data_IF_825239974175
#
_entry.id   IF_825239974175
#
_cell.length_a   1.000
_cell.length_b   1.000
_cell.length_c   1.000
_cell.angle_alpha   90.00
_cell.angle_beta   90.00
_cell.angle_gamma   90.00
#
_symmetry.space_group_name_H-M   'P 1'
#
loop_
_entity.id
_entity.type
_entity.pdbx_description
1 polymer ?
#
# COMPACT_ATOMS: atom_id res chain seq x y z
N UNK A 1 -41.33 53.31 -42.79
CA UNK A 1 -40.63 52.65 -43.21
C UNK A 1 -39.35 52.84 -42.45
N UNK A 2 -39.05 54.20 -41.76
CA UNK A 2 -37.39 54.55 -41.17
C UNK A 2 -37.83 54.09 -39.61
N UNK A 3 -38.89 54.74 -39.08
CA UNK A 3 -38.96 54.79 -37.38
C UNK A 3 -38.30 52.69 -37.26
N UNK A 4 -38.91 51.94 -37.76
CA UNK A 4 -38.59 50.24 -36.95
C UNK A 4 -37.23 49.46 -37.53
N UNK A 5 -36.90 50.27 -38.27
CA UNK A 5 -35.00 49.96 -38.63
C UNK A 5 -34.22 50.26 -37.65
N UNK A 6 -34.58 51.56 -37.07
CA UNK A 6 -33.45 52.05 -35.95
C UNK A 6 -33.70 51.66 -34.78
N UNK A 7 -34.75 50.91 -34.47
CA UNK A 7 -35.12 50.18 -33.39
C UNK A 7 -34.65 48.75 -33.16
N UNK A 8 -34.17 47.90 -34.40
CA UNK A 8 -34.12 46.90 -34.77
C UNK A 8 -32.55 47.03 -34.67
N UNK A 9 -31.94 48.03 -35.34
CA UNK A 9 -30.26 47.88 -35.43
C UNK A 9 -30.09 49.05 -33.70
N UNK A 10 -30.90 49.16 -33.24
CA UNK A 10 -30.30 49.52 -31.58
C UNK A 10 -30.34 48.47 -30.87
N UNK A 11 -31.42 47.33 -30.85
CA UNK A 11 -31.64 46.11 -30.16
C UNK A 11 -30.27 45.13 -30.56
N UNK A 12 -30.03 44.55 -31.68
CA UNK A 12 -29.22 43.90 -32.16
C UNK A 12 -27.60 44.83 -31.68
N UNK A 13 -27.08 45.77 -31.55
CA UNK A 13 -26.29 46.18 -31.04
C UNK A 13 -26.26 46.05 -29.21
N UNK A 14 -27.38 46.35 -28.78
CA UNK A 14 -27.32 45.77 -27.49
C UNK A 14 -26.70 44.34 -27.35
N UNK A 15 -27.78 43.72 -28.09
CA UNK A 15 -27.51 42.19 -28.01
C UNK A 15 -25.79 41.74 -28.20
N UNK A 16 -25.19 42.64 -29.04
CA UNK A 16 -23.69 42.31 -29.40
C UNK A 16 -22.85 42.47 -28.13
N UNK A 17 -23.33 43.79 -27.66
CA UNK A 17 -22.29 43.95 -25.83
C UNK A 17 -22.51 42.57 -25.19
N UNK A 18 -23.57 41.87 -25.09
CA UNK A 18 -23.75 40.52 -24.17
C UNK A 18 -22.92 39.32 -24.75
N UNK A 19 -22.65 39.54 -25.72
CA UNK A 19 -21.70 38.29 -26.43
C UNK A 19 -20.49 38.68 -25.69
N UNK A 20 -19.40 39.30 -25.58
CA UNK A 20 -18.12 39.19 -24.94
C UNK A 20 -17.99 38.53 -23.85
N UNK A 21 -17.78 36.82 -25.31
CA UNK A 21 -16.94 36.35 -24.24
C UNK A 21 -15.42 36.33 -23.50
N UNK A 22 -15.57 36.48 -22.21
CA UNK A 22 -14.02 36.27 -21.66
C UNK A 22 -13.36 35.44 -22.03
N UNK A 23 -12.36 35.40 -22.90
CA UNK A 23 -11.46 34.21 -22.88
C UNK A 23 -10.67 33.82 -21.75
N UNK A 24 -11.25 32.61 -21.32
CA UNK A 24 -10.69 31.80 -20.23
C UNK A 24 -8.75 32.13 -20.78
N UNK A 25 -8.41 32.93 -20.22
CA UNK A 25 -6.85 32.75 -19.71
C UNK A 25 -7.08 31.22 -19.21
N UNK A 26 -6.10 30.42 -20.25
CA UNK A 26 -5.69 29.17 -19.83
C UNK A 26 -4.54 29.48 -19.43
N UNK A 27 -4.48 29.82 -18.25
CA UNK A 27 -2.97 29.63 -17.34
C UNK A 27 -2.61 28.01 -17.12
N UNK A 28 -1.80 27.93 -18.73
CA UNK A 28 -0.78 26.85 -18.74
C UNK A 28 -0.03 26.73 -17.49
N UNK A 29 -0.28 27.04 -16.19
CA UNK A 29 0.48 26.38 -14.86
C UNK A 29 1.72 25.42 -15.45
N UNK A 30 2.90 26.00 -16.02
CA UNK A 30 4.02 25.08 -16.21
C UNK A 30 4.46 25.16 -14.92
N UNK A 31 3.57 25.10 -13.90
CA UNK A 31 4.40 23.92 -12.57
C UNK A 31 4.98 23.13 -12.78
N UNK A 32 6.18 22.78 -13.21
CA UNK A 32 6.95 21.33 -13.09
C UNK A 32 7.22 20.93 -11.23
N UNK A 33 6.19 20.21 -10.75
CA UNK A 33 6.19 19.98 -9.88
C UNK A 33 6.85 19.02 -9.43
N UNK A 34 8.19 18.72 -8.88
CA UNK A 34 9.04 17.74 -9.28
C UNK A 34 9.61 17.89 -7.50
N UNK A 35 9.27 16.58 -7.17
CA UNK A 35 9.27 16.57 -5.72
C UNK A 35 9.40 15.49 -5.24
N UNK A 36 10.77 15.46 -4.21
CA UNK A 36 11.18 14.07 -3.86
C UNK A 36 10.32 13.80 -2.48
N UNK A 37 9.92 12.57 -3.15
CA UNK A 37 9.33 11.26 -1.43
C UNK A 37 10.16 10.71 -1.01
N UNK A 38 9.85 10.84 0.32
CA UNK A 38 11.11 9.75 0.86
C UNK A 38 10.01 9.41 2.50
N UNK A 39 9.93 8.02 2.62
CA UNK A 39 9.17 7.30 3.39
C UNK A 39 10.42 6.39 4.08
N UNK A 40 10.34 6.18 5.05
CA UNK A 40 11.47 5.67 5.87
C UNK A 40 10.83 5.44 7.23
N UNK A 41 11.29 4.17 7.67
CA UNK A 41 10.81 3.67 9.30
C UNK A 41 11.87 3.08 9.54
N UNK A 42 12.82 3.40 10.89
CA UNK A 42 13.74 2.17 11.69
C UNK A 42 13.18 2.09 12.84
N UNK A 43 12.83 0.53 12.85
CA UNK A 43 11.86 -0.27 14.05
C UNK A 43 13.35 -0.89 14.57
N UNK A 44 12.75 -1.29 16.18
CA UNK A 44 13.90 -2.17 16.95
C UNK A 44 13.47 -3.70 16.60
N UNK A 45 12.42 -3.77 15.46
CA UNK A 45 12.21 -5.45 15.54
C UNK A 45 13.30 -6.16 13.82
N UNK A 46 13.83 -7.14 14.39
CA UNK A 46 14.67 -8.28 13.33
C UNK A 46 13.66 -8.41 12.44
N UNK A 47 13.08 -7.25 11.51
CA UNK A 47 12.71 -7.44 10.23
C UNK A 47 13.58 -6.43 9.16
N UNK A 48 13.56 -6.86 7.58
CA UNK A 48 14.21 -5.72 6.95
C UNK A 48 13.38 -4.46 6.59
N UNK A 49 14.37 -3.78 7.41
CA UNK A 49 14.20 -2.08 7.61
C UNK A 49 14.72 -1.32 5.74
N UNK A 50 13.17 -1.14 5.40
CA UNK A 50 13.28 -0.66 3.60
C UNK A 50 12.91 0.88 3.98
N UNK A 51 14.09 1.66 3.08
CA UNK A 51 13.59 3.42 3.01
C UNK A 51 13.22 3.45 1.42
N UNK A 52 12.32 3.82 1.21
CA UNK A 52 11.87 4.19 -0.38
C UNK A 52 12.00 5.85 -0.70
N UNK A 53 12.85 6.15 -1.75
CA UNK A 53 13.18 7.21 -2.31
C UNK A 53 12.41 7.53 -3.97
N UNK A 54 11.74 8.52 -3.81
CA UNK A 54 10.89 8.69 -5.17
C UNK A 54 10.38 9.62 -5.79
N UNK A 55 10.62 9.74 -6.66
CA UNK A 55 10.26 11.44 -7.38
C UNK A 55 9.37 11.61 -8.09
N UNK A 56 7.94 12.36 -7.44
CA UNK A 56 6.78 12.88 -8.37
C UNK A 56 7.26 14.02 -9.07
N UNK A 57 6.80 13.43 -10.56
CA UNK A 57 6.81 14.45 -11.64
C UNK A 57 5.45 14.48 -12.30
N UNK A 58 4.60 15.91 -12.75
CA UNK A 58 3.77 15.50 -13.70
C UNK A 58 4.67 15.51 -14.95
N UNK A 59 4.13 14.32 -15.84
CA UNK A 59 3.79 14.08 -17.44
C UNK A 59 3.99 15.81 -18.27
N UNK A 60 4.67 16.63 -18.61
CA UNK A 60 4.41 17.68 -19.43
C UNK A 60 3.12 17.85 -20.48
N UNK A 61 2.86 16.55 -20.76
CA UNK A 61 2.17 16.75 -21.90
C UNK A 61 1.06 16.06 -22.04
N UNK A 62 0.72 15.23 -20.74
CA UNK A 62 -0.60 14.92 -19.97
C UNK A 62 -1.05 14.94 -18.72
N UNK A 63 -0.39 15.91 -18.09
CA UNK A 63 -0.40 16.99 -16.60
C UNK A 63 -0.76 15.59 -15.79
N UNK A 64 -0.58 14.52 -16.15
CA UNK A 64 -0.98 13.19 -14.86
C UNK A 64 0.13 12.88 -14.02
N UNK A 65 -0.06 12.96 -12.80
CA UNK A 65 1.13 12.43 -12.06
C UNK A 65 1.91 11.12 -11.93
N UNK A 66 2.91 10.85 -12.23
CA UNK A 66 3.82 9.92 -11.77
C UNK A 66 4.85 9.64 -10.64
N UNK A 67 5.05 8.40 -10.56
CA UNK A 67 6.62 8.74 -9.33
C UNK A 67 7.54 7.66 -10.06
N UNK A 68 8.26 8.49 -10.12
CA UNK A 68 9.77 8.00 -10.49
C UNK A 68 10.58 7.28 -9.64
N UNK A 69 10.75 5.99 -9.38
CA UNK A 69 12.03 5.48 -8.62
C UNK A 69 13.61 6.49 -9.06
N UNK A 70 13.95 7.08 -7.58
CA UNK A 70 15.74 7.21 -7.74
C UNK A 70 16.01 6.51 -7.32
N UNK A 71 17.38 5.91 -8.25
CA UNK A 71 17.79 4.73 -8.38
C UNK A 71 19.47 5.40 -8.13
N UNK A 72 20.46 4.22 -7.72
CA UNK A 72 21.78 4.76 -7.81
C UNK A 72 22.08 5.63 -6.78
N UNK A 73 21.28 5.91 -5.86
CA UNK A 73 21.34 7.02 -4.69
C UNK A 73 22.48 6.12 -3.54
N UNK A 74 23.33 6.82 -2.90
CA UNK A 74 24.11 6.38 -2.07
C UNK A 74 23.20 6.58 -0.55
N UNK A 75 22.48 5.45 -0.24
CA UNK A 75 21.79 5.69 1.24
C UNK A 75 22.28 5.22 2.80
N UNK A 76 22.26 6.40 3.96
CA UNK A 76 22.66 5.62 5.14
C UNK A 76 22.14 6.25 5.90
N UNK A 77 22.06 5.03 6.77
CA UNK A 77 21.94 5.80 8.29
C UNK A 77 22.27 5.83 9.51
N UNK A 78 22.52 7.28 9.78
CA UNK A 78 23.58 7.67 10.87
C UNK A 78 22.70 7.08 12.74
N UNK A 79 23.67 6.58 13.24
CA UNK A 79 23.26 6.24 14.72
C UNK A 79 24.25 6.93 15.48
N UNK A 80 23.54 7.41 16.56
CA UNK A 80 24.00 8.56 17.32
C UNK A 80 24.73 9.70 17.09
N UNK A 81 24.96 10.08 15.98
CA UNK A 81 25.80 10.83 15.01
C UNK A 81 27.13 10.13 14.73
N UNK A 82 27.43 9.14 14.99
CA UNK A 82 28.85 8.57 14.86
C UNK A 82 28.62 7.23 13.78
N UNK A 83 27.84 6.38 14.25
CA UNK A 83 28.03 4.99 13.50
C UNK A 83 27.09 5.15 12.29
N UNK A 84 28.15 4.80 10.79
CA UNK A 84 26.92 4.45 9.68
C UNK A 84 26.51 3.37 9.33
N UNK A 85 25.28 3.63 8.74
CA UNK A 85 24.92 1.90 8.71
C UNK A 85 24.66 2.45 6.91
N UNK A 86 25.10 2.09 6.22
CA UNK A 86 25.13 1.53 4.60
C UNK A 86 23.75 0.83 3.90
N UNK A 87 22.46 1.54 3.47
CA UNK A 87 21.75 0.49 2.37
C UNK A 87 22.26 0.04 1.38
N UNK A 88 21.64 -1.29 1.25
CA UNK A 88 21.85 -1.23 -0.23
C UNK A 88 20.56 -1.44 -1.20
N UNK A 89 20.36 -1.39 -2.46
CA UNK A 89 19.32 -0.78 -3.36
C UNK A 89 18.76 -2.44 -3.54
N UNK A 90 17.60 -2.95 -3.57
CA UNK A 90 17.03 -3.83 -3.87
C UNK A 90 15.95 -3.51 -5.14
N UNK A 91 15.01 -3.06 -5.19
CA UNK A 91 14.73 -2.55 -6.27
C UNK A 91 15.06 -1.15 -6.37
N UNK A 92 14.32 -0.75 -7.54
CA UNK A 92 14.33 0.50 -8.11
C UNK A 92 14.07 1.63 -7.33
N UNK A 93 14.48 2.45 -6.42
CA UNK A 93 14.06 3.52 -5.46
C UNK A 93 13.57 3.07 -4.45
N UNK A 94 14.54 1.54 -3.80
CA UNK A 94 14.16 0.65 -2.65
C UNK A 94 15.51 0.41 -1.88
N UNK A 95 15.63 0.72 -0.64
CA UNK A 95 16.82 0.65 -0.08
C UNK A 95 16.87 0.51 1.41
N UNK A 96 17.32 -0.74 1.60
CA UNK A 96 17.01 -1.84 2.65
C UNK A 96 17.99 -1.88 3.40
N UNK A 97 18.30 -1.51 4.76
CA UNK A 97 19.66 -1.83 5.34
C UNK A 97 19.88 -3.01 5.63
N UNK A 98 20.99 -3.51 5.70
CA UNK A 98 21.95 -4.71 6.34
C UNK A 98 20.17 -5.70 7.50
N UNK A 99 20.52 -6.98 6.84
CA UNK A 99 19.47 -7.65 7.44
C UNK A 99 19.06 -8.05 8.89
N UNK A 100 20.60 -8.12 9.76
CA UNK A 100 20.65 -8.05 10.86
C UNK A 100 20.78 -6.96 11.73
N UNK A 101 20.15 -5.42 10.95
CA UNK A 101 20.36 -4.61 11.97
C UNK A 101 18.79 -4.62 12.45
N UNK A 102 18.62 -3.43 13.37
CA UNK A 102 17.62 -3.40 14.45
C UNK A 102 18.27 -2.20 15.06
N UNK A 103 17.02 -1.33 14.96
CA UNK A 103 16.97 -0.29 16.01
C UNK A 103 17.28 -0.69 17.47
N UNK A 104 17.30 0.61 18.45
CA UNK A 104 17.89 0.38 19.85
C UNK A 104 16.78 1.85 20.04
N UNK A 105 15.75 1.14 21.18
CA UNK A 105 15.29 2.12 22.38
C UNK A 105 16.13 2.89 22.78
N UNK A 106 15.68 4.40 22.54
CA UNK A 106 16.96 5.57 23.20
C UNK A 106 17.86 5.88 22.60
N UNK A 107 18.22 5.44 21.24
CA UNK A 107 19.29 5.75 20.45
C UNK A 107 18.77 6.91 19.40
N UNK A 108 19.44 7.51 18.94
CA UNK A 108 19.52 8.96 17.77
C UNK A 108 19.70 8.50 16.40
N UNK A 109 18.65 8.72 15.21
CA UNK A 109 18.41 7.92 14.13
C UNK A 109 18.74 9.43 13.03
N UNK A 110 19.20 9.27 12.46
CA UNK A 110 19.33 10.30 11.34
C UNK A 110 19.46 9.56 9.89
N UNK A 111 18.55 9.72 8.67
CA UNK A 111 19.30 9.27 7.17
C UNK A 111 19.49 10.43 6.67
N UNK A 112 20.51 10.13 5.68
CA UNK A 112 21.50 11.33 4.84
C UNK A 112 21.64 9.94 3.48
N UNK A 113 21.48 10.96 2.67
CA UNK A 113 21.25 10.25 0.86
C UNK A 113 21.93 11.27 0.11
N UNK A 114 22.90 10.64 -1.21
CA UNK A 114 23.08 11.39 -1.77
C UNK A 114 22.82 10.99 -3.33
N UNK A 115 22.32 11.88 -3.87
CA UNK A 115 21.83 11.20 -5.04
C UNK A 115 22.77 11.02 -6.41
N UNK A 116 22.33 10.54 -7.29
CA UNK A 116 23.35 10.19 -8.55
C UNK A 116 24.31 11.59 -9.29
N UNK A 117 23.39 12.74 -9.12
CA UNK A 117 24.27 14.04 -9.37
C UNK A 117 24.86 14.82 -8.57
N UNK A 118 25.13 14.08 -7.45
CA UNK A 118 26.12 14.65 -6.15
C UNK A 118 25.08 15.44 -4.89
N UNK A 119 23.86 15.68 -5.17
CA UNK A 119 22.83 16.44 -4.15
C UNK A 119 22.54 15.90 -2.90
N UNK A 120 22.80 16.52 -1.75
CA UNK A 120 23.09 15.50 -0.11
C UNK A 120 21.57 15.91 0.35
N UNK A 121 21.45 15.36 0.73
CA UNK A 121 19.61 15.29 2.01
C UNK A 121 20.14 14.76 3.01
N UNK A 122 19.54 15.21 4.05
CA UNK A 122 19.15 14.90 5.38
C UNK A 122 17.84 15.05 6.34
N UNK A 123 17.87 14.08 6.81
CA UNK A 123 16.71 14.50 8.03
C UNK A 123 17.00 14.95 9.39
N UNK A 124 15.94 15.54 9.77
CA UNK A 124 16.50 15.70 11.63
C UNK A 124 16.76 14.25 12.23
N UNK A 125 17.14 14.63 13.90
CA UNK A 125 17.46 13.11 14.24
C UNK A 125 16.53 13.00 14.86
N UNK A 126 15.88 11.21 15.10
CA UNK A 126 15.16 11.29 15.55
C UNK A 126 15.28 10.00 16.44
N UNK A 127 15.08 10.22 17.99
CA UNK A 127 15.56 9.59 19.13
C UNK A 127 14.53 8.43 18.82
N UNK A 128 14.65 7.27 19.34
CA UNK A 128 13.61 5.92 19.42
C UNK A 128 13.35 6.06 20.45
N UNK A 129 11.61 6.39 20.73
CA UNK A 129 11.06 6.28 21.85
C UNK A 129 10.52 5.15 22.45
N UNK A 130 10.69 4.98 23.95
CA UNK A 130 9.58 3.24 24.36
C UNK A 130 8.66 3.04 23.91
N UNK A 131 7.92 1.90 23.58
CA UNK A 131 6.96 1.43 23.74
C UNK A 131 6.38 0.41 25.06
N UNK A 132 5.35 0.16 25.29
CA UNK A 132 4.82 -0.34 26.31
C UNK A 132 4.29 -1.55 25.62
N UNK A 133 4.45 -2.99 26.33
CA UNK A 133 4.17 -3.88 25.41
C UNK A 133 2.47 -3.68 25.57
N UNK A 134 2.26 -4.78 24.55
CA UNK A 134 0.49 -5.03 24.41
C UNK A 134 0.12 -5.67 25.15
N UNK A 135 -0.84 -6.33 26.38
CA UNK A 135 -1.35 -6.93 27.27
C UNK A 135 -2.39 -7.68 26.63
N UNK A 136 -3.25 -6.98 26.07
CA UNK A 136 -4.31 -7.72 25.37
C UNK A 136 -4.89 -7.05 24.10
N UNK A 137 -5.04 -7.92 23.00
CA UNK A 137 -5.86 -7.63 21.97
C UNK A 137 -7.34 -8.14 21.83
N UNK A 138 -8.09 -8.02 21.94
CA UNK A 138 -9.35 -8.43 22.00
C UNK A 138 -9.65 -8.14 20.71
N UNK A 139 -10.78 -9.29 19.97
CA UNK A 139 -10.52 -9.23 18.64
C UNK A 139 -12.45 -9.23 19.23
N UNK A 140 -13.17 -8.57 18.40
CA UNK A 140 -14.70 -8.57 18.35
C UNK A 140 -15.34 -8.34 16.85
N UNK A 141 -16.32 -9.14 16.53
CA UNK A 141 -17.43 -9.36 15.25
C UNK A 141 -18.40 -7.67 15.48
N UNK A 142 -18.17 -7.47 14.57
CA UNK A 142 -19.47 -6.06 14.23
C UNK A 142 -19.40 -5.92 13.23
N UNK A 143 -20.79 -5.88 12.74
CA UNK A 143 -21.82 -5.78 11.70
C UNK A 143 -21.45 -4.24 10.84
N UNK A 144 -21.48 -3.68 11.06
CA UNK A 144 -21.06 -2.23 11.45
C UNK A 144 -19.56 -1.50 11.61
N UNK A 145 -18.40 -2.48 11.64
CA UNK A 145 -16.99 -1.75 12.03
C UNK A 145 -16.84 -0.74 11.15
N UNK A 146 -16.89 -0.91 9.57
CA UNK A 146 -16.22 -0.28 8.95
C UNK A 146 -16.97 1.06 8.37
N UNK A 147 -16.67 1.94 8.07
CA UNK A 147 -17.56 3.06 7.75
C UNK A 147 -18.12 3.06 5.81
N UNK A 148 -19.17 4.04 5.82
CA UNK A 148 -20.19 4.03 4.94
C UNK A 148 -18.90 4.37 3.44
N UNK A 149 -19.50 3.57 2.35
CA UNK A 149 -18.72 3.80 0.96
C UNK A 149 -17.75 3.20 0.68
N UNK A 150 -17.38 2.61 1.92
CA UNK A 150 -15.18 1.91 1.78
C UNK A 150 -15.44 0.70 0.76
N UNK A 151 -16.58 -0.27 0.80
CA UNK A 151 -16.64 -1.46 0.12
C UNK A 151 -18.29 -1.38 -0.35
N UNK A 152 -18.45 -1.74 -1.69
CA UNK A 152 -19.39 -2.13 -2.75
C UNK A 152 -20.57 -2.55 -1.51
N UNK A 153 -21.74 -2.25 -2.03
CA UNK A 153 -23.23 -2.39 -1.60
C UNK A 153 -23.32 -1.89 -0.26
N UNK A 154 -22.41 -1.31 0.06
CA UNK A 154 -22.44 -0.62 1.34
C UNK A 154 -22.04 -2.08 2.28
N UNK A 155 -21.18 -2.78 2.35
CA UNK A 155 -20.20 -3.99 2.78
C UNK A 155 -19.77 -3.15 4.02
N UNK A 156 -20.11 -3.33 4.77
CA UNK A 156 -19.28 -2.84 6.90
C UNK A 156 -18.98 -3.90 7.53
N UNK A 157 -19.32 -4.48 7.74
CA UNK A 157 -18.84 -6.58 8.55
C UNK A 157 -17.14 -6.27 8.45
N UNK A 158 -17.23 -6.81 9.80
CA UNK A 158 -16.16 -6.57 9.67
C UNK A 158 -15.49 -6.71 11.35
N UNK A 159 -14.01 -6.66 12.14
CA UNK A 159 -14.03 -6.79 13.30
C UNK A 159 -13.06 -6.22 14.10
N UNK A 160 -13.73 -5.64 14.80
CA UNK A 160 -13.03 -4.34 15.71
C UNK A 160 -11.91 -4.83 16.75
N UNK A 161 -10.89 -4.07 17.16
CA UNK A 161 -9.55 -4.45 18.00
C UNK A 161 -9.65 -3.74 19.02
N UNK A 162 -10.03 -4.11 19.97
CA UNK A 162 -9.89 -3.65 21.56
C UNK A 162 -8.71 -3.93 22.20
N UNK A 163 -7.86 -2.60 22.15
CA UNK A 163 -6.18 -3.12 22.80
C UNK A 163 -6.38 -2.85 24.26
N UNK A 164 -5.91 -3.33 25.27
CA UNK A 164 -5.27 -3.37 26.49
C UNK A 164 -3.90 -3.02 26.79
N UNK A 165 -3.15 -1.92 27.29
CA UNK A 165 -1.93 -1.85 27.47
C UNK A 165 -1.76 -0.31 28.64
N UNK A 166 -0.99 -0.95 29.19
CA UNK A 166 -0.58 0.25 30.49
C UNK A 166 0.46 1.10 29.90
N UNK A 167 -0.20 2.34 29.76
CA UNK A 167 0.73 3.64 29.73
C UNK A 167 2.28 3.87 30.40
N UNK A 168 2.93 4.07 30.03
CA UNK A 168 4.66 4.48 30.84
C UNK A 168 4.07 5.87 31.76
N UNK A 169 4.16 6.31 32.62
CA UNK A 169 3.70 7.22 33.53
C UNK A 169 5.22 8.26 33.56
N UNK A 170 4.94 9.59 33.93
CA UNK A 170 5.42 10.92 33.66
C UNK A 170 6.48 11.26 32.18
N UNK A 171 5.56 10.97 31.35
CA UNK A 171 6.35 11.23 29.71
C UNK A 171 5.22 10.97 29.23
N UNK A 172 5.13 12.28 27.88
CA UNK A 172 3.89 12.40 27.09
C UNK A 172 4.20 11.13 25.97
N UNK A 173 3.59 10.53 25.61
CA UNK A 173 3.55 8.90 25.01
C UNK A 173 2.59 9.30 23.40
N UNK A 174 3.04 8.93 22.89
CA UNK A 174 2.58 9.54 21.31
C UNK A 174 2.30 7.82 20.73
N UNK A 175 1.19 7.17 20.46
CA UNK A 175 1.33 5.76 19.61
C UNK A 175 0.67 6.11 18.82
N UNK A 176 1.38 5.23 17.56
CA UNK A 176 0.30 4.61 16.36
C UNK A 176 0.37 3.36 16.26
N UNK A 177 -1.04 2.74 15.70
CA UNK A 177 -1.46 1.56 15.39
C UNK A 177 -1.50 0.84 14.12
N UNK A 178 -0.70 -0.39 13.79
CA UNK A 178 -0.71 -0.17 12.13
C UNK A 178 -1.65 -2.09 12.58
N UNK A 179 -2.14 -2.24 11.57
CA UNK A 179 -2.44 -3.86 11.43
C UNK A 179 -2.03 -4.93 9.97
N UNK A 180 -1.87 -6.16 10.30
CA UNK A 180 -1.45 -6.70 8.62
C UNK A 180 -2.24 -7.91 9.19
N UNK A 181 -3.35 -8.10 8.09
CA UNK A 181 -4.56 -9.58 8.35
C UNK A 181 -3.84 -10.35 6.70
N UNK A 182 -2.87 -11.48 7.36
CA UNK A 182 -2.23 -12.88 6.19
C UNK A 182 -3.94 -13.76 6.20
N UNK A 183 -4.14 -13.67 4.64
CA UNK A 183 -5.26 -14.54 4.38
C UNK A 183 -4.70 -15.66 3.20
N UNK A 184 -4.85 -16.74 3.12
CA UNK A 184 -4.43 -17.55 2.12
C UNK A 184 -5.12 -17.65 1.02
N UNK A 185 -4.39 -17.28 -0.10
CA UNK A 185 -4.98 -17.36 -1.53
C UNK A 185 -4.78 -18.70 -1.93
N UNK A 186 -5.82 -18.41 -3.26
CA UNK A 186 -5.43 -20.05 -3.78
C UNK A 186 -5.02 -19.89 -5.58
N UNK A 187 -4.94 -18.62 -5.85
CA UNK A 187 -5.12 -18.01 -7.11
C UNK A 187 -3.71 -16.87 -7.15
N UNK A 188 -2.90 -17.98 -7.88
CA UNK A 188 -1.24 -16.91 -7.75
C UNK A 188 -1.28 -16.06 -8.90
N UNK A 189 -1.76 -16.47 -10.80
CA UNK A 189 -1.60 -15.38 -11.71
C UNK A 189 -3.06 -15.95 -12.49
N UNK A 190 -3.10 -14.34 -12.74
CA UNK A 190 -4.21 -13.82 -14.00
C UNK A 190 -3.62 -13.29 -15.10
N UNK A 191 -3.78 -14.15 -16.03
CA UNK A 191 -3.03 -13.67 -17.51
C UNK A 191 -4.58 -12.99 -18.19
N UNK A 192 -4.27 -11.88 -18.73
CA UNK A 192 -5.46 -11.01 -19.34
C UNK A 192 -5.20 -11.54 -20.94
N UNK A 193 -6.01 -12.15 -21.15
CA UNK A 193 -6.27 -12.55 -23.24
C UNK A 193 -4.99 -13.28 -23.46
N UNK A 194 -4.17 -13.57 -22.22
CA UNK A 194 -2.93 -14.04 -22.44
C UNK A 194 -3.00 -16.06 -21.89
N UNK A 195 -2.54 -16.91 -21.64
CA UNK A 195 -2.08 -18.04 -20.99
C UNK A 195 -0.89 -18.46 -20.47
N UNK A 196 -0.84 -18.66 -19.02
CA UNK A 196 0.74 -18.68 -18.22
C UNK A 196 1.21 -20.22 -18.99
N UNK A 197 2.35 -20.34 -19.37
CA UNK A 197 3.50 -21.40 -19.22
C UNK A 197 4.87 -21.54 -18.01
N UNK A 198 4.56 -22.45 -17.79
CA UNK A 198 5.85 -23.22 -16.58
C UNK A 198 6.68 -23.20 -17.38
N UNK A 199 6.99 -23.41 -18.55
CA UNK A 199 7.86 -24.06 -19.53
C UNK A 199 8.34 -23.97 -20.87
N UNK A 200 8.88 -23.88 -21.44
CA UNK A 200 8.91 -24.15 -22.66
C UNK A 200 10.11 -25.45 -23.37
N UNK A 201 9.70 -25.72 -24.65
CA UNK A 201 10.44 -27.37 -25.28
C UNK A 201 11.30 -26.90 -26.41
N UNK A 202 12.32 -27.25 -26.31
CA UNK A 202 13.20 -27.21 -27.52
C UNK A 202 14.10 -28.22 -27.62
N UNK A 203 13.61 -28.95 -28.93
CA UNK A 203 14.47 -29.83 -29.29
C UNK A 203 15.18 -29.72 -30.63
N UNK A 204 16.33 -30.45 -30.44
CA UNK A 204 17.28 -30.07 -31.79
C UNK A 204 18.12 -31.66 -31.62
N UNK A 205 19.22 -31.68 -32.77
CA UNK A 205 19.72 -32.92 -33.31
C UNK A 205 21.29 -32.32 -32.58
N UNK A 206 21.83 -32.86 -31.40
CA UNK A 206 23.46 -33.08 -31.42
C UNK A 206 24.16 -34.55 -31.42
N UNK A 207 25.13 -34.32 -32.46
CA UNK A 207 25.63 -35.83 -32.53
C UNK A 207 25.29 -36.69 -32.70
N UNK A 208 23.94 -36.85 -33.66
CA UNK A 208 22.90 -37.82 -34.22
C UNK A 208 22.46 -38.37 -32.80
N UNK A 209 22.13 -37.24 -31.58
CA UNK A 209 21.17 -37.58 -30.42
C UNK A 209 20.15 -36.19 -30.88
N UNK A 210 18.69 -36.79 -30.70
CA UNK A 210 17.66 -36.08 -30.09
C UNK A 210 17.79 -35.72 -28.54
N UNK A 211 18.61 -34.22 -28.35
CA UNK A 211 17.97 -33.65 -27.54
C UNK A 211 17.25 -32.49 -27.38
N UNK A 212 16.25 -32.73 -26.36
CA UNK A 212 14.88 -31.91 -25.53
C UNK A 212 15.68 -31.42 -23.89
N UNK A 213 16.13 -29.56 -24.40
CA UNK A 213 15.93 -28.65 -23.62
C UNK A 213 14.78 -28.23 -23.29
N UNK A 214 14.27 -28.31 -21.79
CA UNK A 214 13.04 -27.87 -21.17
C UNK A 214 13.66 -26.49 -20.44
N UNK A 215 13.03 -25.59 -20.49
CA UNK A 215 13.55 -23.95 -20.38
C UNK A 215 11.97 -23.38 -18.90
N UNK A 216 12.28 -22.92 -18.00
CA UNK A 216 11.51 -22.33 -17.22
C UNK A 216 11.20 -21.07 -17.73
N UNK A 217 9.81 -20.44 -17.96
CA UNK A 217 9.53 -19.33 -18.23
C UNK A 217 8.83 -18.86 -17.21
N UNK A 218 7.58 -19.42 -16.98
CA UNK A 218 7.17 -19.05 -15.48
C UNK A 218 5.97 -17.57 -15.59
N UNK A 219 5.22 -17.45 -17.14
CA UNK A 219 5.32 -15.94 -17.27
C UNK A 219 3.81 -16.30 -18.37
N UNK A 220 2.95 -15.12 -18.60
CA UNK A 220 2.06 -15.20 -19.27
C UNK A 220 2.18 -14.45 -20.58
N UNK A 221 1.86 -15.70 -21.53
CA UNK A 221 2.28 -15.43 -22.75
C UNK A 221 0.82 -15.40 -23.98
N UNK A 222 1.14 -14.97 -24.88
CA UNK A 222 0.01 -14.65 -26.06
C UNK A 222 0.00 -16.54 -26.53
N UNK A 223 -1.57 -16.97 -26.65
CA UNK A 223 -1.64 -17.74 -26.93
C UNK A 223 -1.72 -18.14 -28.55
N UNK A 224 -1.39 -19.44 -28.77
CA UNK A 224 -1.45 -19.61 -30.33
C UNK A 224 -2.08 -19.47 -31.26
N UNK A 225 -3.58 -19.89 -30.58
CA UNK A 225 -4.38 -19.55 -31.09
C UNK A 225 -5.37 -18.50 -29.72
N UNK A 226 -5.50 -17.08 -30.90
CA UNK A 226 -6.28 -16.18 -29.87
C UNK A 226 -7.77 -16.33 -29.62
N UNK A 227 -8.54 -16.54 -28.64
CA UNK A 227 -10.17 -16.31 -28.85
C UNK A 227 -10.47 -14.68 -29.03
N UNK A 228 -11.54 -14.45 -29.60
CA UNK A 228 -11.64 -12.71 -29.63
C UNK A 228 -12.57 -12.74 -28.44
N UNK A 229 -12.77 -11.52 -28.34
CA UNK A 229 -13.06 -11.04 -26.93
C UNK A 229 -11.83 -10.89 -25.72
N UNK A 230 -12.67 -9.89 -24.55
CA UNK A 230 -11.48 -9.96 -23.33
C UNK A 230 -11.74 -11.30 -22.28
N UNK A 231 -10.48 -12.16 -22.05
CA UNK A 231 -10.99 -12.98 -21.12
C UNK A 231 -9.85 -12.80 -20.05
N UNK A 232 -10.13 -13.70 -19.10
CA UNK A 232 -8.85 -13.96 -17.89
C UNK A 232 -8.77 -15.65 -17.99
N UNK A 233 -7.59 -15.93 -17.72
CA UNK A 233 -7.44 -17.35 -16.87
C UNK A 233 -6.51 -16.82 -15.68
N UNK A 234 -7.17 -17.69 -14.77
CA UNK A 234 -6.72 -17.27 -13.52
C UNK A 234 -6.17 -19.04 -13.43
N UNK A 235 -4.86 -18.90 -12.70
CA UNK A 235 -3.93 -20.47 -12.27
C UNK A 235 -3.78 -20.18 -10.65
N UNK A 236 -4.36 -21.76 -10.47
CA UNK A 236 -4.46 -21.95 -8.82
C UNK A 236 -2.46 -21.66 -8.53
N UNK A 237 -2.34 -21.42 -7.47
CA UNK A 237 -0.71 -21.80 -6.68
C UNK A 237 -0.48 -22.97 -6.33
N UNK A 238 0.34 -22.89 -6.96
CA UNK A 238 1.73 -24.36 -6.55
C UNK A 238 2.60 -24.36 -5.54
N UNK A 239 2.70 -23.34 -5.04
CA UNK A 239 3.27 -22.95 -3.82
C UNK A 239 2.26 -22.62 -2.94
N UNK A 240 2.59 -22.26 -1.30
CA UNK A 240 1.67 -21.48 -0.29
C UNK A 240 2.16 -20.20 -0.64
N UNK A 241 0.60 -19.36 -0.31
CA UNK A 241 0.35 -18.00 -0.78
C UNK A 241 0.14 -17.59 0.10
N UNK A 242 0.10 -16.22 0.34
CA UNK A 242 -0.57 -15.81 1.57
C UNK A 242 -0.97 -13.58 0.54
N UNK A 243 -2.06 -13.05 0.98
CA UNK A 243 -2.27 -12.01 0.48
C UNK A 243 -1.91 -11.01 1.93
N UNK A 244 -1.52 -10.15 1.97
CA UNK A 244 -1.09 -9.13 2.77
C UNK A 244 -2.11 -8.07 2.18
N UNK A 245 -2.68 -8.04 3.51
CA UNK A 245 -3.85 -6.51 3.55
C UNK A 245 -4.04 -5.73 4.93
N UNK A 246 -3.72 -4.74 4.65
CA UNK A 246 -3.36 -3.12 5.66
C UNK A 246 -3.87 -1.91 5.91
N UNK A 247 -3.85 -1.88 6.85
CA UNK A 247 -4.82 -0.49 6.87
C UNK A 247 -4.16 0.94 5.94
N UNK A 248 -4.87 1.83 5.43
CA UNK A 248 -4.25 2.67 4.92
C UNK A 248 -4.68 3.79 6.05
N UNK A 249 -6.30 3.65 6.83
CA UNK A 249 -5.76 4.87 8.07
C UNK A 249 -5.46 5.17 9.08
N UNK A 250 -5.28 5.87 9.45
CA UNK A 250 -4.11 6.03 10.27
C UNK A 250 -4.49 6.40 11.90
N UNK A 251 -4.70 5.39 12.56
CA UNK A 251 -5.26 5.28 14.04
C UNK A 251 -3.66 5.97 14.91
N UNK A 252 -3.99 7.19 15.37
CA UNK A 252 -3.34 7.54 16.18
C UNK A 252 -3.43 8.33 18.00
N UNK A 253 -2.56 8.24 18.77
CA UNK A 253 -3.19 8.13 19.94
C UNK A 253 -1.78 9.59 20.42
N UNK A 254 -2.31 10.34 21.31
CA UNK A 254 -1.51 11.35 22.55
C UNK A 254 -2.01 10.89 23.69
N UNK A 255 -1.44 10.69 24.75
CA UNK A 255 -2.03 10.45 26.03
C UNK A 255 -1.89 11.14 27.02
N UNK A 256 -1.51 12.70 26.23
CA UNK A 256 -2.05 14.20 27.15
C UNK A 256 -2.61 14.19 28.28
N UNK A 257 -4.02 13.35 28.07
CA UNK A 257 -4.94 13.63 28.43
C UNK A 257 -5.46 12.44 30.12
N UNK A 258 -4.39 11.50 29.63
CA UNK A 258 -4.45 9.88 30.28
C UNK A 258 -2.98 9.28 30.60
N UNK A 259 -1.94 10.29 30.52
CA UNK A 259 -0.56 9.63 31.21
C UNK A 259 -0.55 8.95 32.34
N UNK A 260 0.14 7.99 32.29
CA UNK A 260 -0.01 6.88 32.84
C UNK A 260 -0.92 5.44 33.09
N UNK A 261 -1.94 6.00 32.44
CA UNK A 261 -3.33 5.10 32.34
C UNK A 261 -3.17 4.16 31.80
N UNK A 262 -4.13 3.35 32.53
CA UNK A 262 -4.25 2.02 31.60
C UNK A 262 -5.28 2.63 30.61
N UNK A 263 -5.09 2.48 28.67
CA UNK A 263 -5.33 2.70 27.67
C UNK A 263 -6.14 1.16 27.74
N UNK A 264 -7.35 1.27 28.59
CA UNK A 264 -8.31 -0.12 28.53
C UNK A 264 -9.69 0.06 26.95
N UNK A 265 -9.27 -1.19 26.41
CA UNK A 265 -10.89 -1.41 25.45
C UNK A 265 -10.43 -0.24 24.04
N UNK A 266 -9.57 0.59 23.87
CA UNK A 266 -9.50 0.78 22.78
C UNK A 266 -9.68 0.49 21.50
N UNK A 267 -10.85 0.75 20.63
CA UNK A 267 -10.57 0.65 19.10
C UNK A 267 -9.24 1.22 18.33
N UNK A 268 -8.31 0.56 18.26
CA UNK A 268 -7.57 0.45 17.62
C UNK A 268 -7.29 0.14 15.67
N UNK A 269 -7.78 -0.80 15.21
CA UNK A 269 -8.21 -1.16 14.07
C UNK A 269 -9.48 -1.83 13.84
N UNK A 270 -9.74 -1.82 12.28
CA UNK A 270 -11.31 -2.08 11.57
C UNK A 270 -10.56 -3.03 10.41
N UNK A 271 -10.85 -4.27 10.80
CA UNK A 271 -10.58 -5.44 10.04
C UNK A 271 -11.35 -6.23 9.08
N UNK A 272 -12.04 -5.80 8.02
CA UNK A 272 -12.65 -6.44 6.88
C UNK A 272 -12.72 -7.83 7.27
N UNK A 273 -13.73 -8.68 7.13
CA UNK A 273 -14.41 -9.93 6.78
C UNK A 273 -14.71 -10.15 5.16
N UNK A 274 -12.96 -9.86 4.88
CA UNK A 274 -13.38 -10.84 3.44
C UNK A 274 -13.22 -12.63 2.92
N UNK A 275 -13.47 -13.20 3.71
CA UNK A 275 -13.66 -14.40 3.64
C UNK A 275 -14.27 -15.23 4.72
N UNK A 276 -14.56 -16.31 5.05
CA UNK A 276 -14.75 -17.20 6.08
C UNK A 276 -13.24 -18.06 6.09
N UNK A 277 -12.84 -17.99 5.44
CA UNK A 277 -11.24 -18.23 5.76
C UNK A 277 -10.88 -18.31 6.91
N UNK A 278 -10.08 -18.74 7.79
CA UNK A 278 -9.14 -18.38 9.05
C UNK A 278 -8.03 -17.59 8.67
N UNK A 279 -7.60 -16.65 9.35
CA UNK A 279 -6.30 -15.92 9.12
C UNK A 279 -5.56 -15.33 9.80
N UNK A 280 -4.45 -15.19 10.03
CA UNK A 280 -3.87 -14.32 11.17
C UNK A 280 -3.77 -12.68 10.92
N UNK A 281 -4.10 -11.94 12.26
CA UNK A 281 -4.11 -10.84 12.73
C UNK A 281 -2.78 -10.63 13.04
N UNK A 282 -1.69 -9.61 12.41
CA UNK A 282 -0.55 -8.99 13.13
C UNK A 282 -1.38 -7.49 13.73
N UNK A 283 -1.38 -7.02 15.15
CA UNK A 283 -1.44 -5.72 15.24
C UNK A 283 -0.15 -5.64 16.31
N UNK A 284 0.49 -4.17 15.27
CA UNK A 284 2.01 -3.36 15.99
C UNK A 284 1.14 -2.12 16.39
N UNK A 285 2.06 -2.00 17.59
CA UNK A 285 1.98 -0.90 18.27
C UNK A 285 3.24 0.00 18.33
N UNK A 286 3.06 1.46 17.76
CA UNK A 286 4.51 1.97 17.44
C UNK A 286 4.64 3.22 18.50
N UNK A 287 5.72 3.40 18.92
CA UNK A 287 6.12 4.94 19.61
C UNK A 287 6.52 6.15 18.46
N UNK A 288 6.16 7.27 18.89
CA UNK A 288 6.11 8.02 18.01
C UNK A 288 7.03 9.06 18.67
N UNK A 289 8.07 10.03 18.52
CA UNK A 289 8.59 11.25 18.58
C UNK A 289 7.06 12.60 18.46
N UNK A 290 7.40 13.01 19.07
CA UNK A 290 6.38 14.45 18.71
C UNK A 290 6.46 15.07 17.22
N UNK A 291 7.41 15.10 16.97
CA UNK A 291 7.59 15.51 15.56
C UNK A 291 7.07 14.27 14.12
N UNK A 292 7.45 12.76 14.77
CA UNK A 292 6.41 12.22 13.98
C UNK A 292 4.95 12.06 14.18
N UNK A 293 4.76 12.50 15.05
CA UNK A 293 2.80 12.64 15.40
C UNK A 293 2.34 14.00 15.01
N UNK A 294 2.95 14.96 14.96
CA UNK A 294 2.59 15.54 14.29
C UNK A 294 2.72 15.89 12.60
N UNK A 295 3.65 14.99 12.29
CA UNK A 295 3.55 15.24 10.88
C UNK A 295 2.00 13.94 10.31
N UNK A 296 1.79 12.79 10.93
CA UNK A 296 1.19 11.80 10.35
C UNK A 296 -0.27 12.33 10.70
N UNK A 297 -0.39 13.11 11.86
CA UNK A 297 -1.68 13.96 12.35
C UNK A 297 -2.44 14.79 11.70
N UNK A 298 -1.17 15.70 11.03
CA UNK A 298 -1.48 16.74 9.41
C UNK A 298 -1.69 16.22 8.32
N UNK A 299 -1.21 15.04 7.95
CA UNK A 299 -1.37 14.14 7.12
C UNK A 299 -2.95 13.14 7.21
N UNK A 300 -2.83 12.68 8.70
CA UNK A 300 -4.31 11.97 8.71
C UNK A 300 -5.55 13.20 8.18
N UNK A 301 -5.21 14.54 8.71
CA UNK A 301 -6.35 15.65 8.70
C UNK A 301 -6.79 15.51 7.09
N UNK A 302 -5.36 15.89 6.11
CA UNK A 302 -5.28 16.20 4.73
C UNK A 302 -5.99 15.03 4.13
N UNK A 303 -5.91 14.01 4.20
CA UNK A 303 -6.00 12.67 3.28
C UNK A 303 -7.71 12.31 4.10
N UNK A 304 -7.84 12.08 5.60
CA UNK A 304 -8.78 10.93 5.71
C UNK A 304 -10.14 11.71 6.48
N UNK A 305 -9.67 13.45 6.50
CA UNK A 305 -11.30 14.45 6.91
C UNK A 305 -11.27 15.42 6.22
N UNK A 306 -10.81 14.79 4.67
CA UNK A 306 -11.43 15.85 3.66
C UNK A 306 -12.93 15.71 3.42
N UNK A 307 -13.64 16.50 4.19
CA UNK A 307 -15.34 16.84 3.28
C UNK A 307 -16.53 17.37 4.15
N UNK A 308 -16.03 18.55 4.75
CA UNK A 308 -16.82 19.05 5.37
C UNK A 308 -17.08 21.34 4.66
N UNK A 309 -18.21 20.83 4.82
CA UNK A 309 -18.05 22.61 4.78
C UNK A 309 -17.34 23.78 5.41
N UNK A 310 -16.66 23.24 6.34
CA UNK A 310 -15.38 24.04 7.23
C UNK A 310 -14.12 23.65 7.13
N UNK A 311 -13.83 23.03 5.88
CA UNK A 311 -12.25 22.67 5.67
C UNK A 311 -11.04 23.47 6.19
N UNK A 312 -10.33 22.99 6.73
CA UNK A 312 -9.43 23.90 7.54
C UNK A 312 -8.37 24.09 6.21
N UNK A 313 -8.13 25.86 5.95
CA UNK A 313 -7.06 25.74 4.99
C UNK A 313 -5.92 24.67 4.97
N UNK A 314 -5.54 24.56 4.01
CA UNK A 314 -4.39 23.37 3.98
C UNK A 314 -2.95 23.78 4.59
N UNK A 315 -2.91 23.27 5.39
CA UNK A 315 -1.36 23.12 6.10
C UNK A 315 -0.25 22.76 5.30
N UNK A 316 1.03 23.42 5.06
CA UNK A 316 1.85 22.75 4.47
C UNK A 316 2.21 21.46 5.09
N UNK A 317 2.65 20.10 4.72
CA UNK A 317 3.07 19.30 5.05
C UNK A 317 4.12 18.96 5.18
N UNK A 318 5.09 19.91 6.05
CA UNK A 318 6.52 19.62 6.22
C UNK A 318 6.92 18.69 6.21
N UNK A 319 7.87 17.94 5.92
CA UNK A 319 8.76 16.62 6.19
C UNK A 319 9.69 17.18 7.48
N UNK A 320 10.79 16.11 7.60
CA UNK A 320 11.82 16.50 8.43
C UNK A 320 13.08 16.38 7.82
N UNK A 321 13.21 15.87 6.13
CA UNK A 321 14.10 16.00 5.32
C UNK A 321 14.62 16.91 4.78
N UNK A 322 15.72 17.47 4.37
CA UNK A 322 16.00 18.65 3.87
C UNK A 322 17.07 18.22 2.95
N UNK A 323 17.56 19.31 1.58
CA UNK A 323 18.24 19.55 0.90
C UNK A 323 19.16 20.46 1.59
N UNK A 324 21.14 19.84 1.93
CA UNK A 324 21.69 20.07 2.30
C UNK A 324 22.33 21.51 1.78
N UNK A 325 22.34 21.80 0.40
CA UNK A 325 23.10 22.88 -0.15
C UNK A 325 21.34 23.93 -0.88
N UNK A 326 19.94 23.80 -1.18
CA UNK A 326 18.47 23.98 -0.84
C UNK A 326 17.98 24.07 -0.18
N UNK A 327 17.91 24.78 0.95
CA UNK A 327 16.66 24.40 2.01
C UNK A 327 15.44 24.92 1.43
N UNK A 328 15.18 25.51 -0.01
CA UNK A 328 14.08 26.02 -0.62
C UNK A 328 13.50 24.69 -1.37
N UNK A 329 14.06 24.08 -1.41
CA UNK A 329 13.57 22.66 -2.44
C UNK A 329 12.31 21.90 -1.32
N UNK A 330 11.55 21.56 -2.04
CA UNK A 330 10.13 20.67 -1.90
C UNK A 330 10.51 19.45 -1.68
N UNK A 331 10.73 19.03 -0.15
CA UNK A 331 10.87 17.53 -0.23
C UNK A 331 9.57 16.80 0.54
N UNK A 332 8.99 16.08 0.38
CA UNK A 332 7.44 15.19 0.87
C UNK A 332 7.97 14.07 1.90
N UNK A 333 7.37 13.81 2.78
CA UNK A 333 8.01 12.55 3.48
C UNK A 333 8.80 12.48 4.92
N UNK A 334 8.74 11.85 5.71
CA UNK A 334 9.39 11.90 7.03
C UNK A 334 10.11 10.78 7.58
N UNK A 335 11.24 10.73 7.84
CA UNK A 335 12.14 9.62 8.57
C UNK A 335 11.41 9.78 10.05
N UNK A 336 11.47 8.62 10.19
CA UNK A 336 11.02 8.23 11.99
C UNK A 336 12.12 7.00 12.50
N UNK A 337 12.34 7.00 13.87
CA UNK A 337 12.42 5.38 14.31
C UNK A 337 11.59 5.37 15.39
N UNK A 338 11.09 4.34 16.02
CA UNK A 338 10.25 3.76 16.56
C UNK A 338 10.72 2.46 16.85
N UNK A 339 9.43 2.36 18.67
CA UNK A 339 9.67 1.03 18.92
C UNK A 339 8.56 0.56 18.51
N UNK A 340 8.79 -1.00 18.28
CA UNK A 340 7.26 -1.66 17.96
C UNK A 340 7.15 -2.72 19.22
N UNK A 341 5.83 -3.03 19.29
CA UNK A 341 5.02 -4.27 20.04
C UNK A 341 3.93 -4.46 19.52
N UNK A 342 4.04 -6.06 19.47
CA UNK A 342 3.23 -6.63 18.45
C UNK A 342 2.47 -7.63 19.29
N UNK A 343 1.24 -7.75 18.44
CA UNK A 343 0.73 -9.11 19.05
C UNK A 343 -0.12 -9.79 17.91
N UNK A 344 -0.18 -10.96 17.95
CA UNK A 344 -0.41 -12.13 16.86
C UNK A 344 -1.88 -12.68 17.35
N UNK A 345 -2.58 -12.43 16.21
CA UNK A 345 -3.59 -13.06 16.95
C UNK A 345 -4.36 -14.34 15.61
N UNK A 346 -4.78 -15.26 15.61
CA UNK A 346 -5.61 -16.32 15.03
C UNK A 346 -6.97 -15.44 15.02
N UNK A 347 -7.23 -15.74 13.55
CA UNK A 347 -8.79 -15.62 13.28
C UNK A 347 -9.91 -17.00 12.64
N UNK A 348 -10.57 -17.16 13.59
CA UNK A 348 -10.96 -18.89 12.86
C UNK A 348 -11.95 -18.23 12.61
N UNK A 349 -12.97 -17.04 12.70
CA UNK A 349 -14.25 -16.55 12.26
C UNK A 349 -15.23 -17.14 12.36
N UNK A 350 -15.48 -17.71 12.98
CA UNK A 350 -16.78 -18.62 13.13
C UNK A 350 -17.78 -17.92 14.10
N UNK A 351 -17.36 -16.81 14.82
CA UNK A 351 -18.09 -16.11 15.11
C UNK A 351 -18.92 -14.44 14.63
N UNK A 352 -18.12 -14.84 13.40
CA UNK A 352 -18.85 -13.78 12.09
C UNK A 352 -20.33 -14.08 12.09
N UNK A 353 -21.41 -13.37 12.18
CA UNK A 353 -23.12 -13.30 12.23
C UNK A 353 -23.43 -12.76 10.83
N UNK A 354 -22.60 -12.25 10.12
CA UNK A 354 -22.98 -11.83 8.29
C UNK A 354 -21.74 -12.68 7.32
N UNK A 355 -22.20 -12.61 6.50
CA UNK A 355 -21.78 -13.11 4.91
C UNK A 355 -20.52 -12.33 4.95
N UNK A 356 -19.02 -12.88 4.48
CA UNK A 356 -18.33 -11.99 4.06
C UNK A 356 -18.30 -11.24 2.83
N UNK A 357 -17.53 -10.52 2.81
CA UNK A 357 -17.42 -9.95 1.02
C UNK A 357 -17.27 -10.82 0.16
N UNK A 358 -16.88 -11.77 0.24
CA UNK A 358 -16.10 -12.39 -0.76
C UNK A 358 -17.34 -13.61 -0.99
N UNK A 359 -17.78 -13.93 0.09
CA UNK A 359 -19.03 -14.92 -0.38
C UNK A 359 -19.88 -15.01 -1.57
N UNK A 360 -20.07 -13.86 -1.81
CA UNK A 360 -21.24 -13.79 -3.22
C UNK A 360 -20.85 -13.33 -4.33
N UNK A 361 -20.88 -13.48 -5.70
CA UNK A 361 -20.75 -12.62 -7.01
C UNK A 361 -21.33 -11.57 -7.00
N UNK A 362 -21.21 -10.59 -8.44
CA UNK A 362 -22.12 -9.55 -8.32
C UNK A 362 -23.79 -9.84 -8.80
N UNK A 363 -23.67 -11.05 -8.81
CA UNK A 363 -25.22 -11.88 -9.28
C UNK A 363 -25.88 -12.55 -8.32
N UNK A 364 -25.15 -12.64 -6.80
CA UNK A 364 -25.97 -12.65 -5.73
C UNK A 364 -25.61 -14.43 -5.25
N UNK A 365 -24.67 -15.05 -6.82
CA UNK A 365 -24.60 -16.01 -6.72
C UNK A 365 -23.22 -16.66 -5.65
N UNK A 366 -23.34 -17.45 -4.87
CA UNK A 366 -22.47 -18.55 -3.79
C UNK A 366 -21.08 -18.49 -4.48
N UNK A 367 -20.09 -17.53 -4.11
CA UNK A 367 -18.42 -18.13 -4.51
C UNK A 367 -18.04 -19.37 -4.02
N UNK A 368 -17.50 -20.35 -4.36
CA UNK A 368 -16.91 -21.44 -3.60
C UNK A 368 -15.62 -20.99 -2.22
N UNK A 369 -15.59 -21.59 -1.31
CA UNK A 369 -14.55 -21.06 -0.25
C UNK A 369 -13.62 -20.44 -0.07
N UNK A 370 -12.67 -21.80 -1.23
CA UNK A 370 -11.40 -21.02 -1.60
C UNK A 370 -11.38 -19.58 -2.44
N UNK A 371 -12.45 -19.37 -3.45
CA UNK A 371 -12.22 -18.19 -4.48
C UNK A 371 -12.51 -17.15 -3.65
N UNK A 372 -13.25 -16.83 -2.53
CA UNK A 372 -13.52 -15.93 -2.32
C UNK A 372 -12.27 -14.32 -1.64
N UNK A 373 -11.66 -15.01 -1.38
CA UNK A 373 -10.43 -13.96 -1.05
C UNK A 373 -10.36 -12.97 -2.62
N UNK A 374 -10.15 -14.28 -3.69
CA UNK A 374 -9.72 -13.57 -5.12
C UNK A 374 -11.30 -12.79 -5.34
N UNK A 375 -12.42 -13.04 -5.21
CA UNK A 375 -13.18 -12.24 -5.65
C UNK A 375 -13.49 -10.91 -4.60
N UNK A 376 -12.94 -10.76 -3.19
CA UNK A 376 -13.36 -9.75 -2.77
C UNK A 376 -11.88 -8.44 -3.15
N UNK A 377 -10.99 -9.15 -3.47
CA UNK A 377 -9.79 -8.05 -3.64
C UNK A 377 -9.93 -8.14 -5.49
N UNK A 378 -10.29 -8.58 -6.17
CA UNK A 378 -10.45 -8.45 -7.81
C UNK A 378 -11.76 -8.31 -8.26
N UNK A 379 -12.46 -8.54 -7.95
CA UNK A 379 -14.18 -8.16 -8.24
C UNK A 379 -14.63 -8.79 -9.51
N UNK A 380 -14.15 -10.08 -9.22
CA UNK A 380 -14.88 -11.46 -10.52
C UNK A 380 -14.34 -12.87 -9.91
N UNK A 381 -15.27 -13.92 -10.46
CA UNK A 381 -14.85 -14.83 -10.51
C UNK A 381 -13.50 -14.98 -10.81
N UNK A 382 -13.11 -16.21 -10.65
CA UNK A 382 -12.05 -16.84 -10.93
C UNK A 382 -12.36 -17.57 -11.93
N UNK A 383 -12.06 -17.32 -13.44
CA UNK A 383 -11.83 -18.07 -14.89
C UNK A 383 -10.40 -18.97 -15.05
N UNK A 384 -10.54 -20.84 -14.52
CA UNK A 384 -9.68 -21.62 -14.64
C UNK A 384 -9.51 -21.84 -15.98
N UNK A 385 -8.62 -20.99 -16.13
CA UNK A 385 -8.32 -21.06 -17.78
C UNK A 385 -7.84 -22.49 -18.51
N UNK A 386 -9.29 -22.72 -19.69
CA UNK A 386 -8.72 -23.84 -20.21
C UNK A 386 -7.85 -24.36 -21.11
N UNK A 387 -6.48 -24.09 -20.31
CA UNK A 387 -5.52 -24.51 -20.79
C UNK A 387 -5.28 -25.94 -21.26
N UNK A 388 -5.24 -26.40 -22.37
CA UNK A 388 -4.46 -27.89 -22.48
C UNK A 388 -3.00 -27.22 -22.40
N UNK A 389 -2.47 -28.09 -21.27
CA UNK A 389 -1.16 -27.97 -21.54
C UNK A 389 0.17 -27.85 -22.74
N UNK A 390 0.54 -26.43 -22.78
CA UNK A 390 1.93 -26.85 -24.02
C UNK A 390 2.90 -27.57 -23.63
N UNK A 391 2.64 -28.51 -23.03
CA UNK A 391 3.87 -29.65 -22.70
C UNK A 391 2.81 -31.09 -23.25
N UNK A 392 4.04 -31.58 -24.14
CA UNK A 392 3.60 -33.41 -24.49
C UNK A 392 4.31 -33.28 -22.55
N UNK A 393 3.35 -34.31 -22.44
CA UNK A 393 3.08 -35.50 -21.26
C UNK A 393 1.74 -34.90 -20.25
N UNK A 394 0.69 -35.15 -21.10
CA UNK A 394 -0.58 -35.79 -20.50
C UNK A 394 -1.41 -34.59 -20.62
N UNK A 395 -3.04 -35.50 -20.77
CA UNK A 395 -4.14 -34.32 -21.29
C UNK A 395 -4.57 -34.01 -20.23
N UNK A 396 -4.25 -34.04 -18.73
CA UNK A 396 -4.98 -33.67 -17.62
C UNK A 396 -3.91 -32.96 -16.57
N UNK A 397 -2.85 -32.30 -17.21
CA UNK A 397 -2.17 -31.94 -15.94
C UNK A 397 -2.59 -30.13 -16.56
N UNK A 398 -3.50 -29.73 -14.53
CA UNK A 398 -3.64 -28.02 -14.84
C UNK A 398 -2.53 -27.51 -14.46
N UNK A 399 -1.81 -27.14 -15.39
CA UNK A 399 -1.36 -25.65 -15.18
C UNK A 399 -1.42 -24.87 -14.02
N UNK A 400 -0.31 -24.66 -13.11
CA UNK A 400 -0.54 -24.22 -11.68
C UNK A 400 0.32 -23.28 -12.01
N UNK A 401 0.48 -22.03 -11.30
CA UNK A 401 1.59 -20.73 -10.72
C UNK A 401 2.45 -20.65 -9.16
N UNK A 402 3.38 -19.78 -9.71
CA UNK A 402 3.89 -19.96 -8.15
C UNK A 402 3.59 -19.06 -7.67
N UNK A 403 4.10 -18.92 -6.47
CA UNK A 403 3.46 -17.40 -5.68
C UNK A 403 4.68 -16.04 -5.94
N UNK A 404 4.47 -15.07 -6.47
CA UNK A 404 5.36 -14.60 -6.15
C UNK A 404 5.58 -13.31 -5.53
N UNK A 405 6.40 -13.62 -4.62
CA UNK A 405 6.65 -12.30 -3.50
C UNK A 405 6.34 -10.77 -4.28
N UNK A 406 5.86 -9.89 -3.37
CA UNK A 406 5.66 -8.47 -3.55
C UNK A 406 5.02 -7.87 -2.77
N UNK A 407 4.52 -7.00 -2.34
CA UNK A 407 4.05 -6.08 -1.60
C UNK A 407 3.19 -6.31 -1.12
N UNK A 408 1.82 -6.67 -1.48
CA UNK A 408 1.03 -7.38 -0.93
C UNK A 408 0.55 -8.94 -0.45
N UNK A 409 1.43 -9.74 -1.48
CA UNK A 409 1.50 -11.10 -0.95
C UNK A 409 2.77 -11.37 -0.96
N UNK A 410 3.17 -13.23 -0.17
CA UNK A 410 4.09 -13.58 -0.22
C UNK A 410 4.11 -15.08 -0.22
N UNK A 411 4.84 -16.16 -0.39
CA UNK A 411 4.92 -17.52 -0.31
C UNK A 411 5.40 -17.92 0.65
N UNK A 412 6.00 -17.10 2.35
CA UNK A 412 6.71 -17.65 2.59
C UNK A 412 5.43 -17.54 3.72
N UNK A 413 5.55 -18.81 4.65
CA UNK A 413 4.60 -19.15 5.93
C UNK A 413 4.71 -18.00 6.75
N UNK A 414 3.42 -16.99 6.95
CA UNK A 414 3.77 -16.01 8.28
C UNK A 414 4.10 -16.60 9.86
N UNK A 415 4.96 -15.65 10.52
CA UNK A 415 4.78 -15.97 11.58
C UNK A 415 4.11 -16.24 12.46
N UNK A 416 3.54 -17.15 12.83
CA UNK A 416 2.37 -17.42 13.96
C UNK A 416 1.13 -17.60 12.99
N UNK A 417 0.91 -17.98 12.50
CA UNK A 417 0.10 -18.83 11.01
C UNK A 417 0.33 -20.26 11.70
N UNK A 418 -1.26 -20.55 12.20
CA UNK A 418 -1.74 -21.97 12.46
C UNK A 418 -1.98 -22.86 10.91
N UNK A 419 -1.52 -24.10 11.73
CA UNK A 419 -2.04 -25.46 10.34
C UNK A 419 -2.98 -25.98 10.66
#
# INVERSE_FOLDING_TARGET
MHSSVKGLLAIATVICLLLSCVDPEELILRGTVDIIVVDGTVTNLAEPQVIRINRSRADPLTGRFGVLPITKAVVQVIVDSAQVIDCHETVDGTYQLPSDFKGQIGHAYQLQFTLSNGTHYASTQQIMPLVPAIDRAQVVFNKTSLPLGLYPNNFRSGYDILLYTQDPPNERNRYRWDWTLYEKQKWCRSCYRTVYIDSTQQSYIQNGVYVTVKKGVEDCVEPVSKPNGDFYNDYACRTACWDIIRNYPLSLFDDQLTNGGLLAGRNVAQVPLLTRQPALLVLRQLSLTPDAYRYFDLFRQQTQNSGGLADTPPTALIGNIRNQANTREAVVGFFTATAVSTSRTWLDKKDATTIPLGSYDDLGNIVQFEDELFFALIRRQPSAGSGVPLTPGGADRTITAPCIPGDNRTPFKPEGWQN
#
